data_IF_801787735183
#
_entry.id   IF_801787735183
#
_cell.length_a   1.000
_cell.length_b   1.000
_cell.length_c   1.000
_cell.angle_alpha   90.00
_cell.angle_beta   90.00
_cell.angle_gamma   90.00
#
_symmetry.space_group_name_H-M   'P 1'
#
loop_
_entity.id
_entity.type
_entity.pdbx_description
1 polymer ?
#
# COMPACT_ATOMS: atom_id res chain seq x y z
N UNK A 1 -4.93 -3.25 24.31
CA UNK A 1 -4.28 -2.02 23.26
C UNK A 1 -4.27 -2.37 21.69
N UNK A 2 -5.33 -2.37 20.93
CA UNK A 2 -5.54 -2.49 19.80
C UNK A 2 -4.05 -1.93 18.94
N UNK A 3 -3.27 -2.73 18.28
CA UNK A 3 -2.14 -2.72 17.59
C UNK A 3 -3.38 -2.23 16.70
N UNK A 4 -3.17 -0.74 15.49
CA UNK A 4 -4.15 -0.44 14.62
C UNK A 4 -3.24 -1.12 13.59
N UNK A 5 -4.38 -2.73 12.45
CA UNK A 5 -4.29 -3.51 12.01
C UNK A 5 -3.67 -2.77 10.50
N UNK A 6 -2.66 -3.59 10.22
CA UNK A 6 -2.12 -2.76 8.85
C UNK A 6 -3.24 -2.43 7.73
N UNK A 7 -4.10 -3.06 8.13
CA UNK A 7 -5.30 -2.35 6.93
C UNK A 7 -5.98 -0.95 7.34
N UNK A 8 -5.71 -0.90 8.76
CA UNK A 8 -6.51 0.69 9.67
C UNK A 8 -5.42 1.87 8.79
N UNK A 9 -3.82 1.38 9.01
CA UNK A 9 -2.46 2.73 8.52
C UNK A 9 -2.72 3.05 7.00
N UNK A 10 -3.13 1.65 6.09
CA UNK A 10 -3.25 2.11 5.27
C UNK A 10 -4.85 2.40 4.60
N UNK A 11 -5.51 2.23 5.08
CA UNK A 11 -6.94 3.03 4.46
C UNK A 11 -7.25 4.50 5.05
N UNK A 12 -5.75 4.81 6.30
CA UNK A 12 -6.29 6.46 6.39
C UNK A 12 -5.45 6.82 6.01
N UNK A 13 -3.97 6.59 5.13
CA UNK A 13 -3.17 7.15 4.58
C UNK A 13 -4.16 7.80 2.87
N UNK A 14 -4.81 6.83 2.62
CA UNK A 14 -5.51 6.70 1.07
C UNK A 14 -6.51 7.91 1.70
N UNK A 15 -7.49 7.95 2.44
CA UNK A 15 -8.28 8.67 2.85
C UNK A 15 -7.83 9.80 3.21
N UNK A 16 -6.71 10.28 3.67
CA UNK A 16 -5.77 11.53 3.46
C UNK A 16 -5.73 11.82 2.01
N UNK A 17 -5.33 11.07 1.37
CA UNK A 17 -4.60 11.56 -0.13
C UNK A 17 -6.00 11.90 -0.80
N UNK A 18 -7.15 10.92 -0.68
CA UNK A 18 -8.70 11.14 -0.79
C UNK A 18 -8.60 12.70 -0.67
N UNK A 19 -8.83 12.82 0.55
CA UNK A 19 -8.81 14.34 0.70
C UNK A 19 -8.15 15.67 0.18
N UNK A 20 -6.57 14.97 -0.08
CA UNK A 20 -5.71 16.02 -0.82
C UNK A 20 -6.18 16.49 -2.21
N UNK A 21 -6.09 14.77 -2.93
CA UNK A 21 -6.42 15.19 -4.60
C UNK A 21 -7.95 15.37 -4.44
N UNK A 22 -8.50 15.28 -4.09
CA UNK A 22 -9.92 14.73 -4.56
C UNK A 22 -10.42 13.71 -5.49
N UNK A 23 -9.20 12.74 -5.03
CA UNK A 23 -9.25 11.35 -5.98
C UNK A 23 -10.24 10.17 -5.81
N UNK A 24 -11.30 10.17 -5.54
CA UNK A 24 -11.90 8.71 -4.84
C UNK A 24 -10.72 7.39 -4.60
N UNK A 25 -11.12 6.75 -3.52
CA UNK A 25 -10.38 5.39 -2.92
C UNK A 25 -10.28 4.83 -3.99
N UNK A 26 -11.62 4.29 -4.59
CA UNK A 26 -11.20 3.52 -5.96
C UNK A 26 -10.13 3.89 -7.34
N UNK A 27 -10.19 4.53 -6.97
CA UNK A 27 -9.44 5.39 -8.29
C UNK A 27 -7.83 5.24 -7.39
N UNK A 28 -7.38 5.35 -6.61
CA UNK A 28 -6.31 5.45 -5.73
C UNK A 28 -6.06 3.90 -5.88
N UNK A 29 -6.90 3.16 -5.39
CA UNK A 29 -6.32 1.56 -4.71
C UNK A 29 -7.69 1.12 -5.18
N UNK A 30 -7.40 0.11 -6.13
CA UNK A 30 -8.16 -0.73 -6.42
C UNK A 30 -7.23 -2.29 -6.38
N UNK A 31 -8.15 -3.07 -6.11
CA UNK A 31 -7.74 -4.73 -5.78
C UNK A 31 -6.25 -4.88 -6.74
N UNK A 32 -6.31 -4.64 -8.02
CA UNK A 32 -5.26 -4.74 -8.64
C UNK A 32 -3.55 -4.57 -8.33
N UNK A 33 -3.71 -3.05 -7.64
CA UNK A 33 -2.84 -2.47 -7.09
C UNK A 33 -2.12 -2.41 -5.86
N UNK A 34 -3.40 -3.03 -4.58
CA UNK A 34 -3.10 -3.88 -3.53
C UNK A 34 -2.26 -5.00 -3.62
N UNK A 35 -2.80 -5.82 -4.48
CA UNK A 35 -2.10 -6.99 -4.67
C UNK A 35 -0.77 -6.72 -5.48
N UNK A 36 -0.41 -5.97 -6.15
CA UNK A 36 0.59 -5.34 -7.05
C UNK A 36 1.80 -5.09 -5.90
N UNK A 37 0.99 -4.25 -4.40
CA UNK A 37 2.12 -3.45 -3.25
C UNK A 37 2.28 -4.81 -2.73
N UNK A 38 1.44 -5.41 -2.28
CA UNK A 38 1.32 -6.34 -1.31
C UNK A 38 2.71 -7.26 -1.70
N UNK A 39 2.33 -8.37 -3.08
CA UNK A 39 3.61 -8.61 -3.70
C UNK A 39 4.99 -8.36 -3.56
N UNK A 40 5.20 -6.80 -4.22
CA UNK A 40 6.11 -6.22 -3.99
C UNK A 40 6.97 -5.75 -2.78
N UNK A 41 6.31 -5.97 -2.19
CA UNK A 41 6.45 -5.74 -0.41
C UNK A 41 7.11 -6.93 0.15
N UNK A 42 6.22 -8.11 -0.01
CA UNK A 42 6.34 -9.59 0.33
C UNK A 42 8.18 -10.06 -0.46
N UNK A 43 8.13 -10.12 -1.66
CA UNK A 43 8.75 -10.26 -2.50
C UNK A 43 10.24 -9.87 -2.48
N UNK A 44 10.49 -8.60 -1.70
CA UNK A 44 11.35 -8.08 -1.95
C UNK A 44 11.59 -7.29 -3.61
N UNK A 45 10.34 -7.56 -4.40
CA UNK A 45 10.74 -6.72 -5.37
C UNK A 45 11.09 -5.25 -5.74
N UNK A 46 11.82 -5.03 -6.93
CA UNK A 46 12.48 -3.27 -7.03
C UNK A 46 11.45 -2.76 -7.26
N UNK A 47 10.90 -1.18 -6.88
CA UNK A 47 9.81 -0.40 -6.99
C UNK A 47 9.93 -0.48 -8.54
N UNK A 48 10.88 -0.79 -9.25
CA UNK A 48 10.54 -0.53 -10.76
C UNK A 48 9.74 -1.31 -11.56
N UNK A 49 9.38 -2.79 -10.42
CA UNK A 49 8.43 -3.72 -11.00
C UNK A 49 6.83 -3.33 -10.77
N UNK A 50 6.72 -2.37 -9.93
CA UNK A 50 5.49 -1.82 -10.18
C UNK A 50 4.88 -1.07 -11.43
N UNK A 51 3.59 -1.65 -11.76
CA UNK A 51 3.20 -0.73 -12.68
C UNK A 51 3.32 1.13 -12.82
N UNK A 52 3.91 1.31 -13.79
CA UNK A 52 4.22 2.36 -14.62
C UNK A 52 3.55 3.31 -14.13
N UNK A 53 2.11 3.08 -14.15
CA UNK A 53 1.25 4.21 -13.45
C UNK A 53 1.08 4.77 -12.44
N UNK A 54 1.51 3.27 -11.16
CA UNK A 54 2.16 3.86 -9.79
C UNK A 54 2.99 4.98 -9.93
N UNK A 55 3.82 4.63 -10.80
CA UNK A 55 5.14 5.33 -10.40
C UNK A 55 5.18 6.92 -11.29
N UNK A 56 4.03 7.19 -11.57
CA UNK A 56 4.00 8.31 -12.19
C UNK A 56 3.35 9.45 -11.00
N UNK A 57 2.44 10.42 -11.45
CA UNK A 57 1.95 11.73 -10.38
C UNK A 57 1.78 10.97 -9.12
N UNK A 58 0.77 9.62 -8.57
CA UNK A 58 0.48 8.87 -7.68
C UNK A 58 1.62 8.56 -6.80
N UNK A 59 2.55 8.51 -7.72
CA UNK A 59 3.61 7.57 -6.64
C UNK A 59 3.59 8.91 -5.50
N UNK A 60 4.46 9.36 -5.75
CA UNK A 60 4.60 10.30 -4.32
C UNK A 60 3.50 10.63 -3.21
N UNK A 61 2.26 10.71 -3.84
CA UNK A 61 0.96 11.20 -2.97
C UNK A 61 0.52 10.10 -2.49
N UNK A 62 0.63 8.65 -3.01
CA UNK A 62 -0.42 7.35 -2.53
C UNK A 62 0.89 5.93 -2.54
N UNK A 63 1.78 6.32 -3.65
CA UNK A 63 2.57 4.62 -3.53
C UNK A 63 3.63 4.86 -2.41
N UNK A 64 4.34 5.68 -2.32
CA UNK A 64 5.00 6.23 -1.65
C UNK A 64 4.43 5.90 0.16
N UNK A 65 4.00 6.65 0.56
CA UNK A 65 3.52 6.53 2.15
C UNK A 65 2.59 5.36 2.22
N UNK A 66 2.21 4.57 0.90
CA UNK A 66 1.57 3.19 1.41
C UNK A 66 2.55 1.88 1.73
N UNK A 67 3.61 2.14 0.75
CA UNK A 67 5.50 1.32 0.65
C UNK A 67 6.10 1.53 2.18
N UNK A 68 5.86 3.17 2.54
CA UNK A 68 6.45 3.03 3.87
C UNK A 68 5.88 2.42 5.11
N UNK A 69 4.28 2.97 4.80
CA UNK A 69 3.52 2.06 6.00
C UNK A 69 3.93 0.53 5.83
N UNK A 70 3.84 -0.22 4.43
CA UNK A 70 4.02 -1.51 4.48
C UNK A 70 5.38 -2.14 4.93
N UNK A 71 6.49 -1.36 4.50
CA UNK A 71 7.68 -1.74 5.46
C UNK A 71 7.50 -1.34 6.33
N UNK A 72 7.76 -0.49 7.22
CA UNK A 72 7.34 -0.41 8.44
C UNK A 72 6.79 -1.33 9.26
N UNK A 73 5.79 -1.84 8.88
CA UNK A 73 5.14 -3.36 9.56
C UNK A 73 5.17 -4.85 8.23
N UNK A 74 6.33 -5.00 7.39
CA UNK A 74 6.86 -5.80 6.83
C UNK A 74 6.98 -7.25 7.42
N UNK A 75 7.61 -6.91 8.59
CA UNK A 75 7.61 -8.29 9.77
C UNK A 75 6.08 -8.26 10.25
N UNK A 76 4.98 -7.86 10.29
CA UNK A 76 3.89 -8.03 10.58
C UNK A 76 3.18 -8.55 9.13
N UNK A 77 3.23 -7.85 8.43
CA UNK A 77 2.97 -8.20 6.84
C UNK A 77 3.30 -9.88 6.30
N UNK A 78 4.16 -10.41 6.56
CA UNK A 78 5.22 -11.51 6.31
C UNK A 78 4.91 -12.49 6.91
N UNK A 79 4.06 -12.17 8.21
CA UNK A 79 3.79 -13.24 9.17
C UNK A 79 1.70 -13.56 9.23
N UNK A 80 0.98 -12.58 8.83
CA UNK A 80 0.08 -12.33 8.22
C UNK A 80 -0.34 -13.36 7.01
N UNK A 81 0.46 -13.10 5.89
CA UNK A 81 0.61 -13.86 4.69
C UNK A 81 1.30 -15.33 4.87
N UNK A 82 1.72 -15.50 5.84
CA UNK A 82 2.01 -16.99 6.03
C UNK A 82 0.97 -17.78 6.48
N UNK A 83 -0.13 -17.31 6.93
CA UNK A 83 -1.17 -18.10 7.46
C UNK A 83 -2.11 -18.21 6.89
N UNK A 84 -2.36 -17.30 5.46
CA UNK A 84 -3.60 -17.60 4.56
C UNK A 84 -3.04 -19.05 3.82
N UNK A 85 -1.98 -19.98 4.59
CA UNK A 85 -1.83 -21.15 3.40
C UNK A 85 -2.93 -22.16 3.85
#
# INVERSE_FOLDING_TARGET
>A
MNSPDIGEKVDAVIQAVVNETTIPKEVLMRKKWLNALYQHVVFHNDEQDLPAYLLGWRYDLLTKPLIDVLHADENYLSTQMKVME
#
